data_IF_564859972692
#
_entry.id   IF_564859972692
#
_cell.length_a   1.000
_cell.length_b   1.000
_cell.length_c   1.000
_cell.angle_alpha   90.00
_cell.angle_beta   90.00
_cell.angle_gamma   90.00
#
_symmetry.space_group_name_H-M   'P 1'
#
loop_
_entity.id
_entity.type
_entity.pdbx_description
1 polymer ?
#
# COMPACT_ATOMS: atom_id res chain seq x y z
N UNK A 1 -13.85 -6.19 11.77
CA UNK A 1 -12.29 -6.20 11.37
C UNK A 1 -12.19 -5.45 10.15
N UNK A 2 -12.38 -5.20 9.24
CA UNK A 2 -11.80 -4.32 7.66
C UNK A 2 -12.53 -3.30 7.55
N UNK A 3 -13.95 -2.78 8.16
CA UNK A 3 -14.84 -2.24 8.46
C UNK A 3 -14.33 -0.79 9.22
N UNK A 4 -13.38 -1.53 10.34
CA UNK A 4 -12.74 -0.83 11.70
C UNK A 4 -11.34 -0.60 11.09
N UNK A 5 -10.71 -1.17 10.12
CA UNK A 5 -9.76 -0.29 9.82
C UNK A 5 -9.65 0.60 8.38
N UNK A 6 -10.76 0.17 7.37
CA UNK A 6 -10.90 1.25 6.95
C UNK A 6 -11.70 2.66 7.32
N UNK A 7 -12.27 2.80 8.29
CA UNK A 7 -12.82 3.64 9.48
C UNK A 7 -11.34 4.24 10.02
N UNK A 8 -10.31 3.22 10.88
CA UNK A 8 -9.34 4.32 11.23
C UNK A 8 -8.56 4.21 10.51
N UNK A 9 -8.29 4.28 8.61
CA UNK A 9 -8.00 4.66 8.08
C UNK A 9 -8.36 6.14 7.55
N UNK A 10 -9.54 5.65 7.46
CA UNK A 10 -10.81 7.33 6.36
C UNK A 10 -10.89 8.24 7.70
N UNK A 11 -10.84 8.05 9.28
CA UNK A 11 -11.11 9.00 9.33
C UNK A 11 -9.88 10.28 9.46
N UNK A 12 -8.17 9.83 9.06
CA UNK A 12 -7.40 11.29 8.60
C UNK A 12 -8.02 11.76 7.12
N UNK A 13 -8.86 11.41 6.73
CA UNK A 13 -8.82 12.07 5.04
C UNK A 13 -8.66 13.46 5.21
N UNK A 14 -9.31 13.74 6.16
CA UNK A 14 -9.23 16.07 6.44
C UNK A 14 -7.78 16.10 7.12
N UNK A 15 -6.77 15.06 7.01
CA UNK A 15 -5.97 15.87 8.01
C UNK A 15 -4.72 15.49 7.76
N UNK A 16 -3.58 16.41 7.53
CA UNK A 16 -2.11 16.28 6.69
C UNK A 16 -1.03 15.69 8.02
N UNK A 17 -1.13 14.30 8.27
CA UNK A 17 -0.04 13.50 9.00
C UNK A 17 1.43 13.81 8.18
N UNK A 18 1.98 14.20 8.96
CA UNK A 18 3.78 14.17 8.83
C UNK A 18 3.95 12.78 8.88
N UNK A 19 5.00 12.27 8.46
CA UNK A 19 5.87 10.67 8.52
C UNK A 19 5.62 10.32 10.52
N UNK A 20 6.38 11.48 11.06
CA UNK A 20 6.53 11.42 12.63
C UNK A 20 5.15 10.79 13.19
N UNK A 21 3.87 11.68 12.75
CA UNK A 21 2.36 11.77 13.25
C UNK A 21 1.87 10.46 12.74
N UNK A 22 2.36 9.80 11.62
CA UNK A 22 1.80 8.82 11.33
C UNK A 22 2.46 7.17 12.15
N UNK A 23 3.95 7.66 12.00
CA UNK A 23 4.61 6.62 12.96
C UNK A 23 3.60 6.56 14.46
N UNK A 24 3.79 7.21 15.16
CA UNK A 24 2.60 7.22 16.37
C UNK A 24 1.43 6.49 16.41
N UNK A 25 0.73 5.91 15.12
CA UNK A 25 -0.02 5.10 14.48
C UNK A 25 0.25 3.52 15.03
N UNK A 26 1.30 2.95 15.00
CA UNK A 26 2.48 1.71 15.06
C UNK A 26 1.35 0.92 15.37
N UNK A 27 1.00 0.61 16.42
CA UNK A 27 0.02 0.00 17.49
C UNK A 27 -1.41 -0.44 17.02
N UNK A 28 -2.16 0.15 15.96
CA UNK A 28 -2.94 0.12 15.52
C UNK A 28 -2.87 -0.80 13.70
N UNK A 29 -1.90 -0.05 12.92
CA UNK A 29 -1.19 -0.51 11.80
C UNK A 29 -0.86 -2.07 12.05
N UNK A 30 -0.25 -2.25 13.29
CA UNK A 30 0.67 -3.75 13.90
C UNK A 30 -0.65 -4.86 14.28
N UNK A 31 -2.08 -4.33 14.80
CA UNK A 31 -3.06 -5.05 14.63
C UNK A 31 -3.43 -5.54 14.01
N UNK A 32 -4.12 -4.12 12.98
CA UNK A 32 -4.60 -4.60 11.83
C UNK A 32 -3.78 -5.09 10.88
N UNK A 33 -2.62 -5.65 10.82
CA UNK A 33 -1.92 -6.13 10.06
C UNK A 33 -1.62 -7.22 10.06
N UNK A 34 -1.78 -7.90 12.13
CA UNK A 34 -2.02 -9.45 12.53
C UNK A 34 -3.12 -9.79 11.98
N UNK A 35 -4.45 -9.07 11.77
CA UNK A 35 -5.37 -9.70 11.88
C UNK A 35 -5.62 -10.16 10.10
N UNK A 36 -5.32 -9.28 9.09
CA UNK A 36 -5.19 -9.40 8.21
C UNK A 36 -4.22 -10.84 7.30
N UNK A 37 -3.34 -10.79 7.97
CA UNK A 37 -2.37 -11.90 7.48
C UNK A 37 -2.40 -12.87 8.10
N UNK A 38 -3.80 -12.96 8.76
CA UNK A 38 -4.40 -14.49 9.03
C UNK A 38 -5.44 -14.41 8.63
N UNK A 39 -6.00 -13.88 7.65
CA UNK A 39 -7.27 -13.88 6.49
C UNK A 39 -7.39 -14.41 5.46
N UNK A 40 -8.08 -14.54 4.79
CA UNK A 40 -8.11 -15.58 3.15
C UNK A 40 -7.62 -13.83 2.44
N UNK A 41 -8.01 -12.39 2.77
CA UNK A 41 -7.67 -11.46 2.07
C UNK A 41 -6.39 -11.15 2.22
N UNK A 42 -5.31 -11.48 3.20
CA UNK A 42 -3.78 -11.47 2.28
C UNK A 42 -3.48 -12.45 1.63
N UNK A 43 -3.71 -13.73 0.88
CA UNK A 43 -3.52 -14.29 -0.10
C UNK A 43 -3.81 -13.95 -0.91
N UNK A 44 -5.67 -13.42 -1.50
CA UNK A 44 -6.21 -12.83 -2.11
C UNK A 44 -5.99 -11.42 -2.68
N UNK A 45 -5.20 -10.61 -1.76
CA UNK A 45 -4.08 -9.51 -2.33
C UNK A 45 -2.71 -9.39 -2.62
N UNK A 46 -2.03 -10.03 -2.15
CA UNK A 46 -0.78 -10.43 -1.99
C UNK A 46 0.07 -9.93 -2.83
N UNK A 47 -0.31 -10.09 -4.19
CA UNK A 47 0.19 -9.40 -5.97
C UNK A 47 0.19 -7.99 -5.44
N UNK A 48 -1.22 -7.19 -5.03
CA UNK A 48 -1.07 -6.20 -5.23
C UNK A 48 -0.38 -5.53 -3.92
N UNK A 49 -0.91 -6.35 -2.94
CA UNK A 49 0.46 -6.03 -1.91
C UNK A 49 2.01 -5.80 -2.12
N UNK A 50 2.32 -6.68 -3.04
CA UNK A 50 4.14 -6.72 -3.81
C UNK A 50 4.05 -5.61 -4.28
N UNK A 51 2.79 -5.40 -5.23
CA UNK A 51 3.02 -4.01 -6.67
C UNK A 51 2.93 -2.94 -5.95
N UNK A 52 2.22 -2.34 -4.30
CA UNK A 52 2.22 -1.49 -3.93
C UNK A 52 3.33 -0.85 -3.39
N UNK A 53 4.44 -2.40 -2.10
CA UNK A 53 5.41 -2.24 -1.66
C UNK A 53 6.60 -2.12 -2.65
N UNK A 54 6.80 -2.43 -3.92
CA UNK A 54 7.69 -2.39 -4.55
C UNK A 54 7.58 -0.78 -5.26
N UNK A 55 6.16 -0.54 -5.41
CA UNK A 55 5.94 1.03 -6.05
C UNK A 55 6.55 1.83 -5.02
N UNK A 56 6.04 1.82 -3.58
CA UNK A 56 6.61 2.31 -2.40
C UNK A 56 8.13 3.07 -2.27
N UNK A 57 8.98 1.35 -2.66
CA UNK A 57 10.58 1.55 -3.18
C UNK A 57 11.00 2.61 -3.99
N UNK A 58 10.40 3.19 -4.76
CA UNK A 58 10.79 4.61 -5.80
C UNK A 58 11.27 5.31 -5.24
N UNK A 59 10.55 5.46 -3.61
CA UNK A 59 11.00 6.77 -3.07
C UNK A 59 12.29 6.32 -2.11
N UNK A 60 13.66 6.98 -2.26
CA UNK A 60 14.97 6.33 -1.71
C UNK A 60 14.65 6.75 0.19
N UNK A 61 13.92 8.25 0.49
CA UNK A 61 13.97 7.91 1.68
C UNK A 61 13.06 7.22 2.57
N UNK A 62 12.94 6.66 3.83
CA UNK A 62 11.70 5.83 4.74
C UNK A 62 11.06 7.08 4.94
N UNK A 63 11.31 8.59 5.52
CA UNK A 63 10.14 9.58 5.79
C UNK A 63 9.10 10.03 4.76
N UNK A 64 9.86 10.02 3.57
CA UNK A 64 9.02 10.06 2.21
C UNK A 64 8.09 8.78 1.94
N UNK A 65 8.44 7.80 2.25
CA UNK A 65 7.86 6.52 1.60
C UNK A 65 6.69 6.35 2.94
N UNK A 66 7.24 6.95 3.59
CA UNK A 66 5.86 6.58 5.02
C UNK A 66 4.60 8.01 4.65
N UNK A 67 4.99 8.97 4.24
CA UNK A 67 4.57 10.52 4.28
C UNK A 67 3.32 9.78 2.97
N UNK A 68 3.77 9.64 2.03
CA UNK A 68 3.18 9.39 0.54
C UNK A 68 2.42 8.03 0.64
N UNK A 69 2.65 7.11 0.68
CA UNK A 69 2.14 5.89 1.27
C UNK A 69 0.46 5.99 1.76
N UNK A 70 1.04 6.77 2.93
CA UNK A 70 -0.30 7.11 3.39
C UNK A 70 -1.10 7.80 3.30
N UNK A 71 -0.64 8.81 2.56
CA UNK A 71 -1.73 9.92 1.78
C UNK A 71 -2.23 9.24 1.11
N UNK A 72 -1.66 8.51 -0.03
CA UNK A 72 -1.79 7.29 -1.22
C UNK A 72 -3.08 6.78 -0.81
N UNK A 73 -3.10 5.53 0.36
CA UNK A 73 -3.92 4.78 1.26
C UNK A 73 -5.40 5.73 1.64
N UNK A 74 -4.89 6.94 1.85
CA UNK A 74 -6.23 7.45 2.50
C UNK A 74 -6.94 8.20 0.92
N UNK A 75 -6.68 8.32 -0.16
CA UNK A 75 -6.83 9.22 -0.96
C UNK A 75 -7.43 7.73 -1.99
N UNK A 76 -6.79 6.30 -1.89
CA UNK A 76 -7.67 5.58 -2.65
C UNK A 76 -8.16 5.31 -2.21
N UNK A 77 -8.68 4.81 -0.80
CA UNK A 77 -9.57 4.78 -0.30
C UNK A 77 -10.76 5.32 -0.46
N UNK A 78 -10.66 6.70 -0.50
CA UNK A 78 -11.88 7.62 -0.43
C UNK A 78 -12.49 7.91 -2.16
N UNK A 79 -11.65 7.65 -3.02
CA UNK A 79 -12.24 7.68 -4.11
C UNK A 79 -13.29 6.11 -4.41
N UNK A 80 -12.50 4.91 -3.95
CA UNK A 80 -13.65 3.60 -3.89
C UNK A 80 -14.86 4.17 -3.31
N UNK A 81 -14.46 4.57 -2.18
CA UNK A 81 -16.14 4.85 -1.86
C UNK A 81 -16.77 5.63 -2.06
N UNK A 82 -16.14 6.88 -2.94
CA UNK A 82 -17.29 7.80 -4.08
C UNK A 82 -17.40 6.71 -5.16
N UNK A 83 -16.87 6.35 -5.49
CA UNK A 83 -17.15 5.47 -6.75
C UNK A 83 -18.29 4.42 -6.52
N UNK A 84 -18.32 4.07 -4.83
CA UNK A 84 -18.93 2.89 -4.64
C UNK A 84 -18.65 1.43 -4.98
N UNK A 85 -17.21 1.71 -4.92
CA UNK A 85 -16.26 0.04 -5.30
C UNK A 85 -16.00 -0.68 -4.04
N UNK A 86 -16.99 -1.29 -3.24
CA UNK A 86 -17.09 -2.09 -1.91
C UNK A 86 -15.29 -2.85 -2.39
N UNK A 87 -15.25 -3.50 -3.25
CA UNK A 87 -13.67 -4.38 -3.57
C UNK A 87 -12.50 -3.52 -3.28
N UNK A 88 -12.81 -2.43 -4.00
CA UNK A 88 -11.67 -1.44 -3.98
C UNK A 88 -11.58 -0.77 -2.90
N UNK A 89 -12.59 -0.36 -1.50
CA UNK A 89 -12.58 -0.23 -0.62
C UNK A 89 -11.89 -1.17 0.23
N UNK A 90 -12.28 -2.24 -0.08
CA UNK A 90 -11.70 -3.51 0.72
C UNK A 90 -10.16 -3.77 0.70
N UNK A 91 -9.76 -3.75 -0.89
CA UNK A 91 -8.35 -4.42 -1.09
C UNK A 91 -7.39 -3.02 -0.70
N UNK A 92 -7.99 -1.56 -0.98
CA UNK A 92 -6.62 -0.66 -0.50
C UNK A 92 -6.72 -0.82 0.91
N UNK A 93 -7.71 -0.99 1.68
CA UNK A 93 -7.24 -0.95 3.56
C UNK A 93 -6.85 -1.98 3.67
N UNK A 94 -7.27 -3.21 2.98
CA UNK A 94 -6.12 -4.23 3.41
C UNK A 94 -4.55 -4.26 2.31
N UNK A 95 -4.40 -3.79 1.73
CA UNK A 95 -2.96 -3.58 0.87
C UNK A 95 -2.21 -2.56 1.69
N UNK A 96 -3.08 -0.99 1.65
CA UNK A 96 -2.09 -0.15 2.90
C UNK A 96 -1.95 -0.11 4.21
N UNK A 97 -2.43 -1.23 4.67
CA UNK A 97 -2.30 -1.44 6.15
C UNK A 97 -0.80 -2.23 6.34
N UNK A 98 -0.74 -2.64 5.57
CA UNK A 98 0.35 -4.04 5.37
C UNK A 98 1.92 -3.20 5.14
N UNK A 99 1.70 -2.06 3.53
CA UNK A 99 2.90 -1.76 3.44
C UNK A 99 2.82 -0.53 4.07
N UNK A 100 2.32 0.04 4.83
CA UNK A 100 2.42 1.21 6.12
C UNK A 100 3.26 0.70 7.38
N UNK A 101 2.15 -0.45 7.81
CA UNK A 101 3.30 -1.00 9.30
C UNK A 101 4.80 -0.83 8.63
N UNK A 102 5.07 -1.60 7.68
CA UNK A 102 6.16 -1.87 6.79
C UNK A 102 7.24 -0.70 6.73
N UNK A 103 6.68 0.11 6.24
CA UNK A 103 7.11 1.82 6.24
C UNK A 103 6.99 2.24 7.10
N UNK A 104 6.45 2.33 8.95
CA UNK A 104 6.67 2.91 10.02
C UNK A 104 8.10 1.81 10.59
N UNK A 105 8.05 0.55 10.37
CA UNK A 105 9.16 -0.71 10.97
C UNK A 105 10.12 0.58 10.57
N UNK A 106 10.37 0.51 8.65
CA UNK A 106 11.92 1.29 8.36
C UNK A 106 11.95 2.58 8.89
N UNK A 107 11.15 3.17 8.93
CA UNK A 107 11.11 4.91 9.61
C UNK A 107 11.70 4.64 11.00
N UNK A 108 11.15 4.37 11.79
CA UNK A 108 11.99 3.85 13.20
C UNK A 108 12.78 3.15 13.23
N UNK A 109 13.74 2.46 12.20
CA UNK A 109 15.25 1.79 12.01
C UNK A 109 14.38 0.52 12.89
N UNK A 110 13.67 -0.20 12.26
CA UNK A 110 13.29 -1.26 12.86
C UNK A 110 13.71 -2.32 11.86
N UNK A 111 13.89 -3.79 12.36
CA UNK A 111 14.06 -5.01 10.75
C UNK A 111 13.10 -4.77 10.03
N UNK A 112 13.18 -4.79 8.62
CA UNK A 112 12.09 -5.30 7.79
C UNK A 112 12.58 -6.49 7.19
N UNK A 113 11.52 -7.42 6.35
CA UNK A 113 11.62 -8.50 5.53
C UNK A 113 12.44 -8.33 4.10
N UNK A 114 13.75 -8.37 4.65
CA UNK A 114 14.47 -8.00 2.98
C UNK A 114 14.14 -8.90 1.97
N UNK A 115 13.98 -10.05 2.48
CA UNK A 115 13.47 -10.97 1.41
C UNK A 115 12.06 -11.01 0.31
N UNK A 116 11.21 -10.11 1.20
CA UNK A 116 10.20 -9.73 1.20
C UNK A 116 9.79 -8.89 0.13
N UNK A 117 11.05 -8.00 0.70
CA UNK A 117 11.10 -6.60 -0.04
C UNK A 117 12.22 -6.73 -1.64
N UNK A 118 13.00 -8.01 -1.85
CA UNK A 118 13.50 -7.84 -2.85
C UNK A 118 12.47 -8.19 -4.04
N UNK A 119 11.44 -9.40 -3.66
CA UNK A 119 10.25 -10.15 -4.11
C UNK A 119 9.27 -8.97 -4.70
N UNK A 120 8.88 -7.47 -4.08
CA UNK A 120 7.97 -6.80 -4.31
C UNK A 120 9.15 -5.90 -5.27
N UNK A 121 9.80 -5.58 -5.18
CA UNK A 121 10.84 -4.76 -6.27
C UNK A 121 10.70 -5.52 -7.33
N UNK A 122 11.28 -6.98 -7.94
CA UNK A 122 10.68 -8.01 -8.71
C UNK A 122 10.00 -7.70 -9.49
N UNK A 123 8.51 -7.98 -8.42
CA UNK A 123 7.06 -8.14 -8.96
C UNK A 123 7.16 -6.46 -9.66
N UNK A 124 7.26 -5.82 -8.85
CA UNK A 124 6.65 -4.27 -9.67
C UNK A 124 7.37 -4.20 -10.77
N UNK A 125 8.64 -4.07 -11.21
CA UNK A 125 9.24 -4.01 -12.32
C UNK A 125 8.99 -4.94 -13.52
N UNK A 126 8.68 -6.51 -12.92
CA UNK A 126 8.22 -7.03 -14.26
C UNK A 126 6.93 -6.58 -14.69
N UNK A 127 5.95 -6.11 -13.75
CA UNK A 127 4.59 -5.49 -14.39
C UNK A 127 4.74 -4.11 -14.76
N UNK A 128 5.90 -3.41 -14.70
CA UNK A 128 5.81 -2.12 -15.39
C UNK A 128 7.15 -2.19 -16.93
N UNK A 129 7.38 -3.64 -16.91
CA UNK A 129 7.85 -4.23 -18.21
C UNK A 129 6.87 -4.51 -19.18
N UNK A 130 5.43 -5.70 -18.14
CA UNK A 130 4.70 -6.20 -18.95
C UNK A 130 3.73 -4.69 -19.49
N UNK A 131 3.35 -3.98 -18.76
CA UNK A 131 2.25 -2.90 -19.36
C UNK A 131 3.24 -2.17 -20.53
N UNK A 132 4.58 -1.86 -20.35
CA UNK A 132 5.79 -1.07 -21.25
C UNK A 132 5.59 -1.72 -22.58
N UNK A 133 4.90 -3.29 -22.54
CA UNK A 133 5.04 -3.41 -23.78
C UNK A 133 4.22 -4.24 -24.87
N UNK A 134 3.23 -3.90 -23.63
CA UNK A 134 1.37 -3.95 -23.99
C UNK A 134 1.32 -2.13 -24.60
N UNK A 135 1.68 -1.33 -24.23
CA UNK A 135 1.19 -0.28 -24.22
C UNK A 135 2.21 -0.22 -26.20
N UNK A 136 3.54 -0.62 -26.02
CA UNK A 136 4.08 -0.22 -27.20
C UNK A 136 3.21 -1.09 -28.80
N UNK A 137 2.41 -2.28 -28.11
CA UNK A 137 1.55 -2.65 -29.35
C UNK A 137 0.67 -1.94 -29.49
N UNK A 138 -0.02 -1.28 -28.58
CA UNK A 138 -1.18 -0.78 -29.32
C UNK A 138 -0.64 0.70 -29.43
N UNK A 139 0.18 1.31 -29.68
CA UNK A 139 1.02 2.44 -30.46
C UNK A 139 1.07 1.88 -31.60
N UNK A 140 1.57 0.53 -32.04
CA UNK A 140 1.74 0.00 -33.50
C UNK A 140 0.58 0.25 -34.12
N UNK A 141 -0.66 -0.22 -33.68
CA UNK A 141 -1.99 -0.22 -34.13
C UNK A 141 -2.76 0.61 -34.49
N UNK A 142 -2.01 1.73 -33.87
CA UNK A 142 -2.41 3.36 -34.40
C UNK A 142 -2.03 4.10 -35.55
N UNK A 143 -1.18 3.64 -36.20
CA UNK A 143 -0.59 3.94 -36.94
C UNK A 143 -1.25 3.01 -39.01
#
# INVERSE_FOLDING_TARGET
MFDEATQFLYQYKNKQLEAKDVSELKEDFQKYKNEIINSECYNKFFDNYLNIKGYTYRLEKADLRLFYTFQEAIYSIDLAKLTRDEEGVLLNTVVYIIVIDDCINEYLGNSIDENLKQKALEFYENEQKRISAENKKYHMYQN
#
